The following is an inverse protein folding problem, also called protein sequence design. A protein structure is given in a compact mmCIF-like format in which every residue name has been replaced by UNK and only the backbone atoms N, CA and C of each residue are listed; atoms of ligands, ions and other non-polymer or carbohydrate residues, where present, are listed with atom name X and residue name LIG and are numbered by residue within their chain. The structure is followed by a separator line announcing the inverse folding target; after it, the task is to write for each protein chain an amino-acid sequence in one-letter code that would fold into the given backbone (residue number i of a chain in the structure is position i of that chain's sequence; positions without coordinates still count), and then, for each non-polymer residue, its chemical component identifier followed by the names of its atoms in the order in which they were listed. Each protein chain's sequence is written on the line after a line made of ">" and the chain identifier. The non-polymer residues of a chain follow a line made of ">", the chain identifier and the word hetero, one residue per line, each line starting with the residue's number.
data_IF_413422676044
#
_entry.id   IF_413422676044
#
_cell.length_a   1.000
_cell.length_b   1.000
_cell.length_c   1.000
_cell.angle_alpha   90.00
_cell.angle_beta   90.00
_cell.angle_gamma   90.00
#
_symmetry.space_group_name_H-M   'P 1'
#
loop_
_entity.id
_entity.type
_entity.pdbx_description
1 polymer ?
#
# COMPACT_ATOMS: atom_id res chain seq x y z
N UNK A 1 23.37 9.47 13.10
CA UNK A 1 21.81 10.35 12.93
C UNK A 1 20.31 9.90 13.50
N UNK A 2 20.49 8.55 12.47
CA UNK A 2 19.18 7.28 12.46
C UNK A 2 19.23 7.84 14.11
N UNK A 3 19.80 7.22 15.08
CA UNK A 3 20.43 6.98 16.34
C UNK A 3 19.89 7.91 17.34
N UNK A 4 20.17 9.58 16.78
CA UNK A 4 19.57 10.23 17.49
C UNK A 4 17.77 10.86 17.07
N UNK A 5 17.96 10.28 16.09
CA UNK A 5 15.84 10.35 15.75
C UNK A 5 15.20 9.06 16.99
N UNK A 6 15.70 8.37 16.90
CA UNK A 6 15.42 7.16 17.47
C UNK A 6 15.94 7.43 19.18
N UNK A 7 16.39 8.41 19.63
CA UNK A 7 16.51 8.84 21.22
C UNK A 7 15.52 9.86 21.18
N UNK A 8 15.02 10.43 19.89
CA UNK A 8 14.41 12.15 20.36
C UNK A 8 13.16 11.12 20.64
N UNK A 9 12.52 10.52 19.94
CA UNK A 9 11.03 9.75 19.49
C UNK A 9 11.05 8.61 20.60
N UNK A 10 11.60 8.19 21.32
CA UNK A 10 11.55 7.03 22.01
C UNK A 10 10.39 7.51 23.33
N UNK A 11 10.31 8.38 23.42
CA UNK A 11 9.12 8.47 24.76
C UNK A 11 8.09 9.47 24.74
N UNK A 12 7.95 9.75 22.71
CA UNK A 12 6.87 9.69 22.31
C UNK A 12 5.67 9.17 21.92
N UNK A 13 4.55 9.65 22.28
CA UNK A 13 3.77 8.35 21.96
C UNK A 13 3.08 8.49 20.25
N UNK A 14 2.77 7.65 19.90
CA UNK A 14 2.79 7.13 18.32
C UNK A 14 1.94 7.94 18.00
N UNK A 15 0.72 8.47 19.22
CA UNK A 15 -0.80 9.37 18.43
C UNK A 15 -0.28 10.86 18.95
N UNK A 16 0.67 11.12 19.35
CA UNK A 16 1.58 12.51 19.78
C UNK A 16 2.13 13.71 18.60
N UNK A 17 1.26 13.61 17.95
CA UNK A 17 1.67 14.23 16.57
C UNK A 17 2.80 15.38 17.10
N UNK A 18 2.23 16.48 17.84
CA UNK A 18 2.63 17.49 18.27
C UNK A 18 3.80 17.84 18.97
N UNK A 19 3.98 16.32 20.03
CA UNK A 19 5.12 15.71 20.56
C UNK A 19 6.17 15.49 19.34
N UNK A 20 5.85 14.85 18.37
CA UNK A 20 6.43 13.88 17.49
C UNK A 20 7.68 14.90 16.65
N UNK A 21 6.71 16.17 16.07
CA UNK A 21 6.85 17.34 15.21
C UNK A 21 8.18 18.69 16.47
N UNK A 22 7.79 18.72 17.88
CA UNK A 22 8.32 19.20 18.79
C UNK A 22 9.90 18.68 18.84
N UNK A 23 9.61 16.73 18.88
CA UNK A 23 11.06 16.23 19.03
C UNK A 23 11.76 16.48 17.84
N UNK A 24 11.53 16.29 16.68
CA UNK A 24 11.85 16.11 15.53
C UNK A 24 12.63 18.09 15.36
N UNK A 25 11.65 18.60 15.74
CA UNK A 25 12.29 20.70 15.24
C UNK A 25 14.08 20.50 16.28
N UNK A 26 13.66 19.63 17.60
CA UNK A 26 14.55 20.22 18.60
C UNK A 26 16.39 19.66 18.57
N UNK A 27 15.92 18.76 16.93
CA UNK A 27 16.99 17.92 16.50
C UNK A 27 17.79 18.86 15.36
N UNK A 28 19.65 19.10 16.00
CA UNK A 28 20.80 19.46 15.37
C UNK A 28 20.62 19.45 13.86
N UNK A 29 20.06 20.19 12.57
CA UNK A 29 19.98 19.94 11.20
C UNK A 29 19.43 18.17 10.98
N UNK A 30 18.14 17.55 11.36
CA UNK A 30 17.77 16.82 10.99
C UNK A 30 18.06 16.56 9.40
N UNK A 31 18.93 15.44 9.08
CA UNK A 31 18.97 15.26 7.78
C UNK A 31 18.10 14.51 7.16
N UNK A 32 17.62 14.40 6.04
CA UNK A 32 16.37 13.59 5.01
C UNK A 32 16.59 12.20 4.94
N UNK A 33 18.23 12.06 4.93
CA UNK A 33 18.55 10.70 4.76
C UNK A 33 18.23 10.03 5.57
N UNK A 34 18.63 10.58 7.12
CA UNK A 34 18.72 10.11 8.15
C UNK A 34 17.35 9.74 9.10
N UNK A 35 16.23 10.75 8.07
CA UNK A 35 14.70 10.74 8.70
C UNK A 35 14.25 9.65 8.07
N UNK A 36 14.69 9.01 6.28
CA UNK A 36 14.14 8.22 5.70
C UNK A 36 14.48 7.24 6.45
N UNK A 37 15.65 6.54 6.44
CA UNK A 37 16.21 5.38 7.08
C UNK A 37 15.45 4.91 8.34
N UNK A 38 15.07 6.20 8.90
CA UNK A 38 14.81 6.15 10.64
C UNK A 38 13.31 5.59 10.36
N UNK A 39 12.85 6.22 9.35
CA UNK A 39 10.90 5.78 9.14
C UNK A 39 11.04 4.49 8.71
N UNK A 40 12.00 3.62 7.89
CA UNK A 40 12.14 2.73 7.03
C UNK A 40 12.01 1.41 8.38
N UNK A 41 12.81 2.15 9.20
CA UNK A 41 13.57 0.89 10.21
C UNK A 41 12.11 0.54 11.34
N UNK A 42 11.18 1.92 11.66
CA UNK A 42 10.46 1.61 12.94
C UNK A 42 9.07 1.52 12.26
N UNK A 43 8.77 1.36 10.48
CA UNK A 43 7.77 1.15 9.85
C UNK A 43 6.62 0.02 10.26
N UNK A 44 7.65 -1.00 10.26
CA UNK A 44 6.43 -2.25 11.06
C UNK A 44 6.17 -2.60 12.48
N UNK A 45 6.77 -1.71 13.20
CA UNK A 45 6.69 -1.40 14.74
C UNK A 45 6.00 -0.21 15.46
N UNK A 46 6.65 1.31 14.70
CA UNK A 46 5.67 2.50 14.82
C UNK A 46 5.26 3.03 13.42
N UNK A 47 4.11 2.41 12.57
CA UNK A 47 3.86 2.78 11.54
C UNK A 47 3.65 4.24 10.91
N UNK A 48 2.80 5.00 12.38
CA UNK A 48 2.20 6.32 12.72
C UNK A 48 3.39 7.13 12.98
N UNK A 49 4.40 7.21 13.50
CA UNK A 49 5.60 7.59 13.58
C UNK A 49 6.51 7.66 12.25
N UNK A 50 6.48 6.68 11.68
CA UNK A 50 7.52 6.45 10.75
C UNK A 50 6.55 7.63 9.52
N UNK A 51 5.58 7.51 8.57
CA UNK A 51 4.67 8.32 8.39
C UNK A 51 5.17 9.72 8.65
N UNK A 52 4.81 10.08 10.02
CA UNK A 52 5.05 11.48 10.90
C UNK A 52 6.05 12.15 10.61
N UNK A 53 7.24 11.18 10.64
CA UNK A 53 8.21 12.05 10.69
C UNK A 53 8.80 12.00 9.11
N UNK A 54 8.44 11.17 7.66
CA UNK A 54 8.83 11.42 6.73
C UNK A 54 7.62 12.77 6.28
N UNK A 55 6.29 12.57 6.86
CA UNK A 55 5.45 13.71 6.11
C UNK A 55 6.16 15.17 6.66
N UNK A 56 6.96 15.39 8.39
CA UNK A 56 7.56 15.92 8.55
C UNK A 56 8.89 16.48 7.85
N UNK A 57 9.55 15.71 7.76
CA UNK A 57 10.71 16.05 6.64
C UNK A 57 10.63 16.64 5.26
N UNK A 58 9.41 15.72 5.02
CA UNK A 58 9.13 16.54 3.36
C UNK A 58 7.56 17.49 3.51
N UNK A 59 7.44 18.17 4.61
CA UNK A 59 6.83 19.11 4.59
C UNK A 59 7.74 20.50 4.74
N UNK A 60 9.58 20.59 4.71
CA UNK A 60 10.21 21.66 4.26
C UNK A 60 10.07 21.83 3.10
N UNK A 61 10.67 22.89 2.67
CA UNK A 61 10.81 23.44 1.35
C UNK A 61 12.03 22.81 0.74
N UNK A 62 11.32 21.91 -0.70
CA UNK A 62 11.77 21.13 -1.41
C UNK A 62 13.07 21.76 -2.06
N UNK A 63 14.51 20.86 -1.78
CA UNK A 63 15.52 21.27 -2.58
C UNK A 63 15.66 21.40 -3.60
N UNK A 64 16.51 22.66 -4.39
CA UNK A 64 16.75 22.94 -5.53
C UNK A 64 17.10 22.55 -6.74
N UNK A 65 17.72 20.75 -6.68
CA UNK A 65 18.06 20.41 -6.98
C UNK A 65 19.37 19.25 -6.49
N UNK A 66 19.64 18.43 -7.55
CA UNK A 66 21.06 17.40 -7.37
C UNK A 66 20.56 16.13 -6.23
N UNK A 67 21.33 15.87 -5.43
CA UNK A 67 21.13 14.55 -4.82
C UNK A 67 19.83 14.65 -3.60
N UNK A 68 20.26 15.55 -3.55
CA UNK A 68 19.01 16.51 -1.74
C UNK A 68 17.67 16.19 -2.43
N UNK A 69 17.58 16.76 -3.85
CA UNK A 69 15.91 16.27 -4.39
C UNK A 69 15.54 15.16 -5.05
N UNK A 70 16.30 14.32 -5.04
CA UNK A 70 16.41 13.14 -5.39
C UNK A 70 15.67 12.14 -4.44
N UNK A 71 16.52 12.28 -3.24
CA UNK A 71 16.29 12.13 -2.03
C UNK A 71 14.88 12.56 -1.09
N UNK A 72 14.87 14.00 -1.53
CA UNK A 72 13.39 14.15 -1.20
C UNK A 72 11.69 13.83 -2.10
N UNK A 73 12.29 13.56 -3.38
CA UNK A 73 11.37 12.95 -4.11
C UNK A 73 10.27 11.19 -3.61
N UNK A 74 12.09 10.86 -3.25
CA UNK A 74 12.05 9.60 -2.59
C UNK A 74 10.74 9.23 -1.86
N UNK A 75 11.41 10.09 0.06
CA UNK A 75 11.11 10.30 0.62
C UNK A 75 9.48 10.61 0.48
N UNK A 76 8.76 11.85 -0.14
CA UNK A 76 7.54 12.07 -0.32
C UNK A 76 6.96 10.51 -1.15
N UNK A 77 7.73 9.88 -1.74
CA UNK A 77 7.14 8.63 -2.38
C UNK A 77 6.84 7.52 -1.04
N UNK A 78 7.54 7.60 -0.23
CA UNK A 78 7.76 6.58 0.88
C UNK A 78 6.97 6.74 1.57
N UNK A 79 6.65 7.83 2.22
CA UNK A 79 5.59 8.78 2.68
C UNK A 79 4.18 9.20 1.89
N UNK A 80 4.03 8.67 0.95
CA UNK A 80 3.12 7.98 0.22
C UNK A 80 2.24 6.78 0.16
N UNK A 81 3.33 6.02 0.11
CA UNK A 81 3.37 4.45 0.68
C UNK A 81 2.71 4.29 1.85
N UNK A 82 3.66 4.96 3.09
CA UNK A 82 3.28 4.39 4.35
C UNK A 82 1.68 4.94 4.81
N UNK A 83 1.46 6.32 4.24
CA UNK A 83 -0.07 6.84 3.90
C UNK A 83 -1.55 6.00 3.85
N UNK A 84 -0.80 5.03 3.03
CA UNK A 84 -1.96 3.99 2.88
C UNK A 84 -2.26 3.07 3.70
N UNK A 85 -1.72 3.15 4.47
CA UNK A 85 -2.08 1.89 5.91
C UNK A 85 -2.59 2.51 7.19
N UNK A 86 -1.68 4.21 7.19
CA UNK A 86 -1.78 5.00 8.69
C UNK A 86 -2.50 6.67 8.35
N UNK A 87 -2.51 6.97 9.16
CA UNK A 87 -2.90 8.42 9.46
C UNK A 87 -4.05 8.67 9.53
N UNK A 88 -4.34 10.03 10.46
CA UNK A 88 -5.60 10.68 10.32
C UNK A 88 -6.05 10.59 8.44
N UNK A 89 -7.81 10.91 8.31
CA UNK A 89 -7.61 11.55 7.04
C UNK A 89 -7.12 12.41 6.04
N UNK A 90 -7.00 13.64 6.63
CA UNK A 90 -6.91 14.92 6.49
C UNK A 90 -5.26 15.05 6.41
N UNK A 91 -4.07 14.32 7.10
CA UNK A 91 -2.89 14.07 7.24
C UNK A 91 -2.33 12.65 5.48
N UNK A 92 -3.05 12.02 5.50
CA UNK A 92 -3.18 11.18 4.57
C UNK A 92 -3.23 12.06 3.03
N UNK A 93 -4.37 12.85 2.96
CA UNK A 93 -4.82 14.16 1.77
C UNK A 93 -3.35 15.13 1.54
N UNK A 94 -2.88 15.50 2.93
CA UNK A 94 -1.98 16.63 2.44
C UNK A 94 -0.65 15.81 2.04
N UNK A 95 -0.15 14.77 2.50
CA UNK A 95 1.17 13.82 2.10
C UNK A 95 0.48 13.61 0.42
N UNK A 96 -0.69 13.24 -0.02
CA UNK A 96 -1.27 13.06 -1.58
C UNK A 96 -0.92 14.53 -2.15
N UNK A 97 -0.82 15.65 -1.38
CA UNK A 97 -1.47 16.63 -2.50
C UNK A 97 0.26 16.95 -2.81
N UNK A 98 1.07 17.42 -1.69
CA UNK A 98 2.60 17.34 -1.81
C UNK A 98 3.04 16.28 -2.49
N UNK A 99 3.31 15.43 -2.52
CA UNK A 99 3.67 13.97 -3.51
C UNK A 99 3.17 14.70 -4.93
N UNK A 100 1.92 14.44 -5.19
CA UNK A 100 1.27 14.70 -6.51
C UNK A 100 1.64 16.30 -6.77
N UNK A 101 2.20 16.92 -6.56
CA UNK A 101 3.13 17.81 -6.94
C UNK A 101 4.03 17.58 -7.60
N UNK A 102 4.98 16.95 -7.28
CA UNK A 102 6.31 16.48 -8.12
C UNK A 102 5.89 15.19 -8.50
N UNK A 103 4.76 14.53 -8.79
CA UNK A 103 4.83 13.03 -9.85
C UNK A 103 5.53 13.05 -10.42
N UNK A 104 5.41 13.56 -11.73
CA UNK A 104 5.98 13.80 -13.09
C UNK A 104 7.40 13.33 -12.73
N UNK A 105 8.35 14.10 -11.91
CA UNK A 105 9.65 13.81 -11.46
C UNK A 105 9.60 12.75 -10.77
N UNK A 106 8.85 11.70 -10.08
CA UNK A 106 8.80 10.33 -9.93
C UNK A 106 7.30 9.29 -9.97
N UNK A 107 7.46 8.96 -11.08
CA UNK A 107 5.83 8.40 -11.69
C UNK A 107 5.62 7.49 -10.74
N UNK A 108 6.54 6.91 -9.96
CA UNK A 108 5.71 5.52 -8.79
C UNK A 108 4.85 6.66 -7.83
N UNK A 109 5.01 7.76 -7.68
CA UNK A 109 3.91 8.70 -6.83
C UNK A 109 2.58 8.68 -6.76
N UNK A 110 2.29 8.62 -8.49
CA UNK A 110 0.61 8.24 -8.66
C UNK A 110 0.30 7.54 -8.26
N UNK A 111 0.69 6.00 -8.48
CA UNK A 111 0.37 4.51 -8.48
C UNK A 111 0.16 5.02 -6.07
N UNK A 112 0.91 4.97 -5.56
CA UNK A 112 0.91 5.25 -4.37
C UNK A 112 -0.63 6.44 -3.72
N UNK A 113 -0.50 7.58 -4.52
CA UNK A 113 -1.28 8.22 -4.33
C UNK A 113 -2.60 7.55 -4.65
N UNK A 114 -2.39 7.40 -5.76
CA UNK A 114 -4.24 6.53 -6.31
C UNK A 114 -4.26 5.52 -5.26
N UNK A 115 -3.75 4.87 -4.98
CA UNK A 115 -4.11 3.73 -3.67
C UNK A 115 -4.43 4.66 -1.83
N UNK A 116 -3.63 5.72 -1.87
CA UNK A 116 -3.99 6.61 -0.78
C UNK A 116 -5.60 7.32 -0.85
N UNK A 117 -5.84 7.70 -2.50
CA UNK A 117 -6.98 8.41 -2.49
C UNK A 117 -8.18 7.43 -2.51
N UNK A 118 -8.41 6.30 -2.98
CA UNK A 118 -9.10 5.18 -2.76
C UNK A 118 -9.33 4.10 -1.12
N UNK A 119 -8.39 4.76 -0.36
CA UNK A 119 -8.19 4.34 0.97
C UNK A 119 -9.12 5.95 1.74
N UNK A 120 -9.15 6.82 0.80
CA UNK A 120 -10.50 8.19 1.21
C UNK A 120 -11.65 8.13 0.21
N UNK A 121 -11.93 7.18 0.13
CA UNK A 121 -13.11 6.93 -1.03
C UNK A 121 -13.27 8.61 -2.17
N UNK A 122 -12.01 8.33 -2.39
CA UNK A 122 -11.91 9.48 -3.51
C UNK A 122 -11.66 8.88 -5.11
N UNK A 123 -12.59 8.46 -5.51
CA UNK A 123 -12.50 7.52 -6.95
C UNK A 123 -12.30 7.96 -8.10
N UNK A 124 -12.28 9.60 -8.16
CA UNK A 124 -12.41 10.78 -9.45
C UNK A 124 -10.80 10.82 -9.26
N UNK A 125 -9.72 11.25 -7.98
CA UNK A 125 -8.80 11.71 -8.00
C UNK A 125 -8.06 10.60 -8.26
N UNK A 126 -8.19 9.39 -7.60
CA UNK A 126 -7.61 8.24 -7.73
C UNK A 126 -7.10 8.24 -9.72
N UNK A 127 -8.24 7.71 -10.08
CA UNK A 127 -8.26 7.81 -11.47
C UNK A 127 -7.35 8.68 -11.84
N UNK A 128 -7.44 10.47 -11.56
CA UNK A 128 -7.41 10.83 -12.29
C UNK A 128 -5.16 10.89 -12.28
N UNK A 129 -4.66 10.87 -10.56
CA UNK A 129 -3.33 10.63 -10.29
C UNK A 129 -2.53 9.41 -11.54
N UNK A 130 -3.38 8.24 -11.82
CA UNK A 130 -3.31 7.13 -12.47
C UNK A 130 -3.14 7.52 -14.12
N UNK A 131 -3.38 8.33 -14.36
CA UNK A 131 -3.90 8.81 -15.88
C UNK A 131 -2.71 9.64 -15.97
N UNK A 132 -2.25 10.37 -14.84
CA UNK A 132 -1.34 11.32 -15.07
C UNK A 132 0.50 9.82 -14.78
N UNK A 133 0.24 8.78 -14.43
CA UNK A 133 1.06 8.34 -13.91
C UNK A 133 1.42 7.41 -15.75
N UNK A 134 0.57 6.84 -16.03
CA UNK A 134 0.10 6.42 -17.56
C UNK A 134 0.84 7.68 -18.52
N UNK A 135 0.96 8.75 -18.52
CA UNK A 135 1.03 10.00 -19.41
C UNK A 135 2.46 9.92 -19.13
N UNK A 136 3.28 9.41 -17.72
CA UNK A 136 5.08 9.52 -17.47
C UNK A 136 5.36 8.25 -18.12
N UNK A 137 4.89 7.11 -18.73
CA UNK A 137 5.31 6.41 -19.31
C UNK A 137 5.60 5.05 -18.48
N UNK A 138 4.46 4.51 -17.52
CA UNK A 138 4.58 3.09 -17.03
C UNK A 138 4.96 2.30 -18.00
N UNK A 139 6.19 1.34 -17.62
CA UNK A 139 6.25 0.16 -18.34
C UNK A 139 5.38 -0.89 -18.05
N UNK A 140 5.22 -1.98 -18.68
CA UNK A 140 4.34 -2.72 -18.72
C UNK A 140 4.41 -3.81 -17.25
N UNK A 141 5.48 -4.17 -16.67
CA UNK A 141 5.64 -4.25 -14.97
C UNK A 141 5.05 -3.50 -14.15
N UNK A 142 4.91 -2.22 -14.32
CA UNK A 142 4.41 -1.35 -13.26
C UNK A 142 2.80 -1.32 -13.70
N UNK A 143 2.36 -1.16 -14.71
CA UNK A 143 1.30 -1.41 -15.01
C UNK A 143 0.75 -2.93 -14.83
N UNK A 144 1.49 -3.84 -14.75
CA UNK A 144 0.69 -5.10 -14.94
C UNK A 144 0.55 -5.63 -13.01
N UNK A 145 1.85 -4.70 -12.10
CA UNK A 145 1.22 -4.10 -10.80
C UNK A 145 0.41 -3.75 -10.07
N UNK A 146 -0.17 -2.69 -10.81
CA UNK A 146 -0.71 -1.69 -10.62
C UNK A 146 -2.42 -1.90 -10.91
N UNK A 147 -2.92 -3.04 -12.32
CA UNK A 147 -3.91 -3.66 -12.27
C UNK A 147 -4.30 -4.89 -11.07
N UNK A 148 -3.38 -5.10 -10.71
CA UNK A 148 -3.49 -6.35 -9.63
C UNK A 148 -3.68 -6.11 -8.06
N UNK A 149 -3.53 -4.33 -8.04
CA UNK A 149 -3.32 -4.27 -6.76
C UNK A 149 -4.75 -3.58 -6.04
N UNK A 150 -4.70 -4.45 -4.66
CA UNK A 150 -6.16 -4.26 -3.83
C UNK A 150 -6.45 -3.45 -3.62
N UNK A 151 -5.49 -2.49 -3.08
CA UNK A 151 -5.91 -0.80 -2.62
C UNK A 151 -6.65 -0.46 -3.98
N UNK A 152 -6.17 -0.79 -5.00
CA UNK A 152 -7.44 0.51 -5.91
C UNK A 152 -8.83 -0.24 -6.57
N UNK A 153 -9.42 -1.28 -5.63
CA UNK A 153 -10.24 -2.27 -5.90
C UNK A 153 -11.81 -1.06 -5.68
N UNK A 154 -11.72 0.14 -5.57
CA UNK A 154 -12.66 1.15 -5.31
C UNK A 154 -12.79 1.52 -6.89
N UNK A 155 -11.56 1.53 -7.83
CA UNK A 155 -11.07 2.13 -8.98
C UNK A 155 -11.44 1.11 -10.22
N UNK A 156 -10.99 0.05 -9.50
CA UNK A 156 -10.26 -1.44 -10.72
C UNK A 156 -11.71 -1.91 -11.58
N UNK A 157 -13.49 -2.05 -11.28
CA UNK A 157 -13.99 -2.26 -11.65
C UNK A 157 -14.72 -1.05 -13.14
N UNK A 158 -13.94 0.26 -12.73
CA UNK A 158 -14.48 0.79 -13.60
C UNK A 158 -14.14 0.97 -15.12
N UNK A 159 -15.01 2.00 -15.68
CA UNK A 159 -14.88 1.68 -16.95
C UNK A 159 -13.25 2.63 -17.49
N UNK A 160 -13.17 3.73 -16.55
CA UNK A 160 -12.12 4.00 -16.78
C UNK A 160 -10.64 4.07 -16.45
N UNK A 161 -10.76 2.95 -15.06
CA UNK A 161 -9.87 2.01 -14.75
C UNK A 161 -9.24 1.27 -16.01
N UNK A 162 -10.14 0.23 -16.68
CA UNK A 162 -9.82 -0.73 -17.96
C UNK A 162 -9.24 -0.04 -19.00
N UNK A 163 -10.30 1.36 -19.45
CA UNK A 163 -9.29 2.13 -20.35
C UNK A 163 -7.87 2.31 -20.35
N UNK A 164 -7.36 2.66 -19.26
CA UNK A 164 -5.73 2.73 -19.05
C UNK A 164 -5.04 1.57 -18.72
N UNK A 165 -5.76 0.74 -18.31
CA UNK A 165 -4.95 -0.93 -17.84
C UNK A 165 -5.25 -2.39 -18.40
N UNK A 166 -6.45 -2.09 -19.39
CA UNK A 166 -7.49 -2.93 -19.54
C UNK A 166 -8.41 -3.90 -18.86
N UNK A 167 -8.96 -4.92 -19.89
CA UNK A 167 -9.53 -5.83 -18.85
C UNK A 167 -8.77 -6.66 -18.44
N UNK A 168 -8.50 -6.56 -17.34
CA UNK A 168 -7.36 -7.82 -16.40
C UNK A 168 -8.27 -8.59 -15.50
N UNK A 169 -8.96 -9.44 -16.56
CA UNK A 169 -10.18 -10.28 -15.67
C UNK A 169 -8.79 -11.16 -14.63
N UNK A 170 -8.45 -11.77 -13.96
CA UNK A 170 -7.27 -12.69 -13.41
C UNK A 170 -7.79 -13.56 -13.83
N UNK A 171 -6.45 -14.19 -14.78
CA UNK A 171 -6.72 -15.51 -15.27
C UNK A 171 -6.76 -16.48 -14.24
N UNK A 172 -7.84 -17.33 -13.94
CA UNK A 172 -8.54 -18.24 -13.21
C UNK A 172 -7.35 -18.91 -12.90
N UNK A 173 -6.91 -19.40 -11.89
CA UNK A 173 -6.51 -20.62 -11.51
C UNK A 173 -6.79 -22.05 -12.51
N UNK A 174 -5.86 -23.31 -12.46
CA UNK A 174 -7.02 -24.55 -13.13
C UNK A 174 -8.42 -24.91 -11.83
N UNK A 175 -7.51 -24.59 -10.40
CA UNK A 175 -8.44 -25.50 -9.48
C UNK A 175 -9.56 -24.56 -9.05
N UNK A 176 -9.52 -23.57 -9.83
CA UNK A 176 -11.00 -22.61 -9.43
C UNK A 176 -11.76 -22.70 -10.91
N UNK A 177 -12.09 -23.53 -11.01
CA UNK A 177 -12.90 -23.43 -12.52
C UNK A 177 -14.22 -22.94 -12.48
N UNK A 178 -14.53 -22.48 -13.44
CA UNK A 178 -15.96 -21.47 -13.22
C UNK A 178 -16.54 -20.58 -12.17
N UNK A 179 -15.44 -19.92 -11.70
CA UNK A 179 -15.18 -18.94 -10.74
C UNK A 179 -15.48 -17.82 -11.22
N UNK A 180 -16.07 -16.57 -10.85
CA UNK A 180 -16.29 -14.89 -11.22
C UNK A 180 -14.86 -14.81 -10.64
N UNK A 181 -14.68 -13.84 -11.55
CA UNK A 181 -13.21 -12.89 -11.64
C UNK A 181 -13.21 -12.21 -10.10
N UNK A 182 -14.97 -11.87 -10.20
CA UNK A 182 -14.57 -10.73 -9.19
C UNK A 182 -14.41 -11.47 -7.44
N UNK A 183 -15.12 -12.92 -7.47
CA UNK A 183 -15.19 -13.60 -6.23
C UNK A 183 -14.09 -14.29 -6.46
N UNK A 184 -13.10 -14.48 -7.34
CA UNK A 184 -11.78 -15.45 -7.12
C UNK A 184 -10.97 -14.40 -6.31
N UNK A 185 -11.04 -13.03 -6.59
CA UNK A 185 -10.29 -12.13 -6.18
C UNK A 185 -10.78 -12.18 -4.71
N UNK A 186 -11.91 -11.94 -4.37
CA UNK A 186 -12.14 -11.58 -2.49
C UNK A 186 -11.87 -13.12 -1.89
N UNK A 187 -11.28 -14.23 -2.51
CA UNK A 187 -11.47 -15.42 -2.06
C UNK A 187 -9.38 -15.31 -2.05
N UNK A 188 -8.83 -14.92 -2.32
CA UNK A 188 -7.46 -14.94 -2.85
C UNK A 188 -7.03 -13.46 -1.60
N UNK A 189 -7.93 -12.72 -1.13
CA UNK A 189 -7.57 -11.66 -0.53
C UNK A 189 -7.92 -11.75 1.10
N UNK A 190 -9.16 -13.05 1.29
CA UNK A 190 -9.24 -12.88 2.96
C UNK A 190 -8.85 -14.38 2.87
N UNK A 191 -8.06 -15.11 2.08
CA UNK A 191 -6.89 -16.23 2.64
C UNK A 191 -5.63 -15.20 2.61
N UNK A 192 -5.48 -14.24 2.05
CA UNK A 192 -4.19 -13.88 1.82
C UNK A 192 -4.07 -12.76 3.39
N UNK A 193 -5.56 -12.27 4.16
CA UNK A 193 -5.05 -11.44 5.31
C UNK A 193 -5.91 -12.53 6.50
N UNK A 194 -6.10 -14.05 6.28
CA UNK A 194 -6.28 -14.72 7.15
C UNK A 194 -4.75 -15.72 7.28
N UNK A 195 -4.04 -15.44 6.70
CA UNK A 195 -2.76 -16.32 7.27
C UNK A 195 -1.58 -15.59 7.46
N UNK A 196 -0.88 -16.00 8.26
CA UNK A 196 -0.04 -15.13 9.04
C UNK A 196 1.58 -14.70 7.83
N UNK A 197 1.62 -16.20 6.79
CA UNK A 197 2.61 -16.27 6.01
C UNK A 197 1.74 -16.47 4.36
N UNK A 198 1.26 -15.47 3.89
CA UNK A 198 0.65 -16.33 2.68
C UNK A 198 1.64 -16.09 1.81
N UNK A 199 2.02 -17.07 0.97
CA UNK A 199 2.60 -17.61 -0.18
C UNK A 199 1.84 -17.31 -2.13
N UNK A 200 1.99 -16.79 -2.34
CA UNK A 200 1.52 -15.86 -3.98
C UNK A 200 1.68 -16.84 -4.59
N UNK A 201 2.97 -17.81 -4.73
CA UNK A 201 3.07 -18.74 -6.02
C UNK A 201 1.97 -20.04 -5.52
N UNK A 202 2.28 -20.42 -4.28
CA UNK A 202 1.65 -21.48 -3.66
C UNK A 202 0.11 -21.78 -4.19
N UNK A 203 -0.34 -20.14 -3.54
CA UNK A 203 -1.65 -19.91 -4.22
C UNK A 203 -2.08 -20.33 -5.80
N UNK A 204 -1.46 -19.58 -6.47
CA UNK A 204 -1.75 -19.91 -7.47
C UNK A 204 -1.57 -21.26 -8.17
N UNK A 205 -0.21 -21.93 -7.61
CA UNK A 205 -0.34 -23.78 -7.89
C UNK A 205 -1.61 -24.28 -6.89
N UNK A 206 -2.50 -23.41 -6.32
CA UNK A 206 -3.36 -24.31 -5.57
C UNK A 206 -3.63 -25.11 -4.17
N UNK A 207 -2.64 -24.31 -3.42
CA UNK A 207 -1.97 -24.62 -2.31
C UNK A 207 -1.71 -23.73 -1.36
N UNK A 208 -1.56 -23.83 -0.07
CA UNK A 208 -1.17 -23.31 0.96
C UNK A 208 -0.81 -23.88 2.61
N UNK A 209 0.63 -23.25 3.26
CA UNK A 209 1.18 -23.79 3.63
C UNK A 209 0.97 -23.52 5.07
N UNK A 210 0.34 -24.15 6.18
CA UNK A 210 -0.07 -23.35 7.49
C UNK A 210 0.26 -24.39 8.44
N UNK A 211 1.07 -23.84 9.53
CA UNK A 211 1.48 -24.43 10.69
C UNK A 211 1.92 -25.85 10.26
N UNK A 212 2.82 -26.00 9.04
CA UNK A 212 3.75 -27.31 8.65
C UNK A 212 2.84 -28.15 7.47
N UNK A 213 1.65 -27.66 7.92
CA UNK A 213 1.05 -28.86 7.06
C UNK A 213 0.09 -27.80 5.36
N UNK A 214 0.19 -28.91 4.22
CA UNK A 214 -0.40 -28.05 2.90
C UNK A 214 -1.78 -28.43 3.13
N UNK A 215 -2.40 -27.30 2.49
CA UNK A 215 -4.38 -27.35 2.30
C UNK A 215 -4.70 -26.96 0.81
N UNK A 216 -5.43 -28.11 0.64
CA UNK A 216 -5.73 -27.59 -0.92
C UNK A 216 -6.74 -26.48 -0.93
N UNK A 217 -6.45 -25.83 -2.19
CA UNK A 217 -7.46 -24.59 -2.01
C UNK A 217 -8.84 -24.58 -2.99
N UNK A 218 -8.44 -25.82 -4.12
CA UNK A 218 -9.74 -26.38 -4.49
C UNK A 218 -10.51 -26.54 -3.79
N UNK A 219 -10.55 -27.39 -2.39
CA UNK A 219 -11.40 -28.08 -1.46
C UNK A 219 -11.93 -26.78 -0.51
N UNK A 220 -11.06 -25.53 -0.02
CA UNK A 220 -11.46 -24.17 0.40
C UNK A 220 -12.47 -23.52 -0.76
N UNK A 221 -11.99 -23.45 -2.03
CA UNK A 221 -13.22 -23.21 -2.92
C UNK A 221 -14.21 -23.61 -3.08
N UNK A 222 -14.48 -25.05 -3.33
CA UNK A 222 -16.01 -25.72 -2.99
C UNK A 222 -16.58 -25.52 -2.37
N UNK A 223 -16.13 -25.27 -0.86
CA UNK A 223 -16.65 -24.94 0.66
C UNK A 223 -17.25 -23.48 0.29
N UNK A 224 -16.62 -22.43 0.12
CA UNK A 224 -17.41 -21.38 -0.23
C UNK A 224 -18.21 -21.14 -1.23
N UNK A 225 -18.38 -22.07 -2.83
CA UNK A 225 -18.82 -22.37 -3.53
C UNK A 225 -20.46 -22.06 -3.63
N UNK A 226 -21.34 -20.68 -3.71
CA UNK A 226 -22.40 -20.99 -3.64
C UNK A 226 -23.14 -20.16 -2.35
N UNK A 227 -22.29 -19.83 -1.23
CA UNK A 227 -22.24 -19.06 0.01
C UNK A 227 -21.95 -17.63 -0.56
N UNK A 228 -22.55 -16.57 0.22
CA UNK A 228 -22.65 -15.31 -0.02
C UNK A 228 -21.42 -14.67 0.79
N UNK A 229 -20.68 -13.97 -0.15
CA UNK A 229 -19.35 -13.44 0.70
C UNK A 229 -19.35 -13.39 2.14
N UNK A 230 -20.06 -12.52 2.46
CA UNK A 230 -19.81 -12.55 3.92
C UNK A 230 -19.68 -13.91 4.85
N UNK A 231 -20.50 -14.76 4.37
CA UNK A 231 -20.03 -16.50 5.10
C UNK A 231 -18.86 -16.74 5.11
N UNK A 232 -18.03 -16.06 4.00
CA UNK A 232 -16.54 -16.66 3.61
C UNK A 232 -16.21 -17.07 4.97
N UNK A 233 -15.79 -15.61 5.34
CA UNK A 233 -14.87 -15.84 6.48
C UNK A 233 -14.87 -16.71 7.38
N UNK A 234 -15.83 -17.43 8.25
CA UNK A 234 -15.87 -18.58 9.50
C UNK A 234 -15.40 -19.74 8.63
N UNK A 235 -15.61 -19.92 7.34
CA UNK A 235 -15.02 -21.19 6.34
C UNK A 235 -13.77 -21.13 5.90
N UNK A 236 -13.49 -19.74 5.60
CA UNK A 236 -11.74 -19.74 5.74
C UNK A 236 -11.35 -20.34 6.72
N UNK A 237 -11.60 -19.14 7.98
CA UNK A 237 -10.61 -19.58 9.55
C UNK A 237 -10.63 -20.81 9.49
N UNK A 238 -11.46 -21.64 9.58
CA UNK A 238 -11.74 -23.19 9.93
C UNK A 238 -10.90 -23.92 9.41
N UNK A 239 -10.89 -23.64 8.18
CA UNK A 239 -10.07 -24.39 7.00
C UNK A 239 -8.44 -23.82 7.64
N UNK A 240 -8.10 -23.36 7.66
CA UNK A 240 -6.83 -22.80 8.09
C UNK A 240 -6.13 -23.65 9.84
N UNK A 241 -7.49 -23.30 10.50
CA UNK A 241 -7.24 -23.64 11.80
C UNK A 241 -7.31 -24.96 11.92
N UNK A 242 -8.61 -25.72 11.56
CA UNK A 242 -8.58 -26.70 12.03
C UNK A 242 -7.85 -28.54 10.91
#
# INVERSE_FOLDING_TARGET
>A
MSHSIAQALASVADDDRAGLEAALEALPEPDLGACSVYALEVFGERPLVALRVLAWATGRPAPAGGLAREEWRRALNNACYMAVFVGEPRERRAVVERALAVGEENPAIFHNAACVLCALDDAEGALEALRRGVACGYDEATRASIRDDTDLDLIRPTPAFRALFGDAAPALPAWAPGWEAADFVRLRELVRTSLPQFDAQAFEAGHQRVGGRERDLAELARRCRGLPPHEWVPVVTRFFTG
#
